data_IF_500615509778
#
_entry.id   IF_500615509778
#
_cell.length_a   1.000
_cell.length_b   1.000
_cell.length_c   1.000
_cell.angle_alpha   90.00
_cell.angle_beta   90.00
_cell.angle_gamma   90.00
#
_symmetry.space_group_name_H-M   'P 1'
#
loop_
_entity.id
_entity.type
_entity.pdbx_description
1 polymer ?
#
# COMPACT_ATOMS: atom_id res chain seq x y z
N UNK A 1 -47.73 -2.92 -21.42
CA UNK A 1 -46.82 -2.74 -20.11
C UNK A 1 -45.04 -1.99 -20.94
N UNK A 2 -45.24 -0.53 -21.54
CA UNK A 2 -44.48 -0.06 -20.07
C UNK A 2 -42.94 -0.16 -20.51
N UNK A 3 -42.62 0.16 -21.22
CA UNK A 3 -40.89 0.57 -21.08
C UNK A 3 -40.65 2.00 -20.16
N UNK A 4 -39.67 1.48 -19.44
CA UNK A 4 -38.97 2.58 -18.65
C UNK A 4 -37.64 2.49 -18.67
N UNK A 5 -36.91 3.17 -19.82
CA UNK A 5 -35.81 3.84 -19.39
C UNK A 5 -36.02 4.90 -18.64
N UNK A 6 -34.25 5.06 -17.75
CA UNK A 6 -34.39 6.37 -16.55
C UNK A 6 -32.67 6.65 -16.69
N UNK A 7 -32.63 7.35 -18.22
CA UNK A 7 -31.01 7.95 -18.03
C UNK A 7 -31.48 9.06 -17.14
N UNK A 8 -30.80 9.67 -16.09
CA UNK A 8 -31.23 11.20 -15.83
C UNK A 8 -29.70 11.76 -15.59
N UNK A 9 -29.83 12.39 -16.72
CA UNK A 9 -29.05 13.48 -16.72
C UNK A 9 -29.06 14.78 -15.44
N UNK A 10 -27.45 15.22 -15.34
CA UNK A 10 -27.40 16.62 -13.99
C UNK A 10 -27.21 17.73 -15.19
N UNK A 11 -28.62 18.75 -14.68
CA UNK A 11 -28.79 20.14 -15.08
C UNK A 11 -28.69 21.02 -13.80
N UNK A 12 -27.65 21.75 -13.40
CA UNK A 12 -27.89 23.09 -12.74
C UNK A 12 -26.48 23.51 -13.19
N UNK A 13 -26.68 25.08 -14.40
CA UNK A 13 -27.86 25.71 -14.23
C UNK A 13 -27.03 27.36 -14.05
N UNK A 14 -27.29 28.51 -15.38
CA UNK A 14 -26.43 28.94 -15.45
C UNK A 14 -26.09 30.73 -14.85
N UNK A 15 -25.08 30.94 -14.82
CA UNK A 15 -24.98 32.17 -14.44
C UNK A 15 -25.44 33.53 -15.23
N UNK A 16 -25.71 34.68 -14.44
CA UNK A 16 -26.02 35.92 -14.45
C UNK A 16 -26.99 36.89 -14.11
N UNK A 17 -26.24 37.81 -13.34
CA UNK A 17 -26.90 39.36 -13.49
C UNK A 17 -26.40 40.65 -12.35
N UNK A 18 -26.26 41.21 -13.26
CA UNK A 18 -25.28 43.02 -13.19
C UNK A 18 -26.55 43.45 -12.82
N UNK A 19 -25.87 44.71 -11.72
CA UNK A 19 -25.82 46.12 -12.17
C UNK A 19 -25.19 46.72 -10.69
N UNK A 20 -24.60 47.61 -10.23
CA UNK A 20 -24.77 49.08 -10.20
C UNK A 20 -23.59 49.67 -9.43
N UNK A 21 -23.07 51.14 -9.84
CA UNK A 21 -22.00 51.48 -9.68
C UNK A 21 -21.87 52.22 -8.17
N UNK A 22 -20.58 52.22 -7.44
CA UNK A 22 -20.86 53.51 -5.81
C UNK A 22 -19.11 53.49 -6.35
N UNK A 23 -18.58 54.53 -6.25
CA UNK A 23 -17.27 54.89 -5.96
C UNK A 23 -16.85 55.53 -4.66
N UNK A 24 -16.32 54.75 -3.62
CA UNK A 24 -16.08 55.42 -2.63
C UNK A 24 -14.45 55.24 -2.01
N UNK A 25 -13.39 56.36 -2.06
CA UNK A 25 -12.14 55.88 -1.96
C UNK A 25 -12.19 55.95 -0.72
N UNK A 26 -11.40 55.08 -0.38
CA UNK A 26 -10.44 54.44 1.08
C UNK A 26 -9.15 53.77 1.00
N UNK A 27 -8.52 54.52 1.84
CA UNK A 27 -7.43 53.73 1.79
C UNK A 27 -6.76 52.66 2.61
N UNK A 28 -5.83 51.85 2.67
CA UNK A 28 -4.96 51.06 2.91
C UNK A 28 -5.42 49.68 3.59
N UNK A 29 -4.06 48.95 3.07
CA UNK A 29 -4.17 47.48 4.13
C UNK A 29 -3.84 46.33 3.08
N UNK A 30 -2.34 46.65 2.27
CA UNK A 30 -1.94 45.41 1.75
C UNK A 30 -1.31 44.68 3.00
N UNK A 31 -2.33 43.18 3.45
CA UNK A 31 -2.05 42.29 4.36
C UNK A 31 -1.49 41.39 3.38
N UNK A 32 -0.22 41.50 3.20
CA UNK A 32 0.88 40.78 3.08
C UNK A 32 0.10 38.76 3.69
N UNK A 33 -0.17 37.90 3.19
CA UNK A 33 -0.47 36.66 3.42
C UNK A 33 0.93 36.33 3.51
N UNK A 34 1.74 36.02 5.05
CA UNK A 34 2.77 35.43 5.24
C UNK A 34 2.65 33.74 5.40
N UNK A 35 3.65 32.96 4.92
CA UNK A 35 3.40 31.89 4.89
C UNK A 35 3.63 31.32 6.43
N UNK A 36 2.25 30.55 6.42
CA UNK A 36 2.19 29.50 8.01
C UNK A 36 3.30 28.57 7.70
N UNK A 37 4.15 28.99 8.72
CA UNK A 37 5.03 27.98 8.78
C UNK A 37 4.63 27.08 9.67
N UNK A 38 4.11 25.92 9.29
CA UNK A 38 4.00 24.45 9.96
C UNK A 38 5.45 23.81 10.96
N UNK A 39 5.45 24.16 12.01
CA UNK A 39 6.51 24.16 12.83
C UNK A 39 5.89 22.41 13.39
N UNK A 40 6.00 21.07 12.21
CA UNK A 40 5.37 19.82 12.64
C UNK A 40 5.27 19.28 11.55
N UNK A 41 6.45 19.32 10.71
CA UNK A 41 6.27 18.55 9.03
C UNK A 41 7.85 17.65 9.75
N UNK A 42 8.09 16.94 10.95
CA UNK A 42 9.51 16.28 11.19
C UNK A 42 8.97 15.60 9.69
N UNK A 43 9.84 15.79 8.23
CA UNK A 43 10.03 14.87 7.56
C UNK A 43 10.52 14.01 8.10
N UNK A 44 9.63 12.70 7.94
CA UNK A 44 10.28 11.21 8.34
C UNK A 44 11.25 11.01 7.08
N UNK A 45 12.60 11.41 7.33
CA UNK A 45 13.67 11.46 6.29
C UNK A 45 13.44 9.12 6.50
N UNK A 46 12.92 9.06 4.97
CA UNK A 46 12.87 7.73 3.92
C UNK A 46 14.11 6.98 4.78
N UNK A 47 13.99 5.92 5.52
CA UNK A 47 15.06 5.20 5.46
C UNK A 47 15.73 4.73 4.58
N UNK A 48 16.87 4.85 4.03
CA UNK A 48 17.35 4.40 2.76
C UNK A 48 17.37 3.23 2.50
N UNK A 49 17.17 2.48 1.73
CA UNK A 49 17.27 0.77 1.29
C UNK A 49 18.52 0.63 1.77
N UNK A 50 18.73 -0.48 2.72
CA UNK A 50 20.10 -0.66 2.97
C UNK A 50 21.45 0.05 3.32
N UNK A 51 21.58 1.12 3.96
CA UNK A 51 23.20 1.57 3.73
C UNK A 51 23.99 0.68 4.50
N UNK A 52 23.91 -0.28 5.14
CA UNK A 52 24.96 -0.76 6.12
C UNK A 52 25.17 -1.81 5.30
N UNK A 53 25.07 -2.44 4.38
CA UNK A 53 25.47 -3.66 3.93
C UNK A 53 25.58 -4.76 4.74
N UNK A 54 24.56 -4.57 6.11
CA UNK A 54 23.72 -5.59 6.56
C UNK A 54 22.37 -5.75 5.64
N UNK A 55 21.89 -7.29 5.72
CA UNK A 55 20.40 -7.52 5.14
C UNK A 55 19.73 -7.08 6.41
N UNK A 56 18.61 -7.18 6.23
CA UNK A 56 17.49 -7.23 6.68
C UNK A 56 16.79 -8.41 7.87
N UNK A 57 16.96 -8.57 8.79
CA UNK A 57 16.46 -9.77 9.41
C UNK A 57 15.10 -10.19 9.20
N UNK A 58 14.97 -11.61 9.03
CA UNK A 58 13.72 -12.23 9.05
C UNK A 58 12.96 -11.48 10.29
N UNK A 59 13.10 -11.77 11.47
CA UNK A 59 12.23 -11.31 12.72
C UNK A 59 11.90 -9.20 12.58
N UNK A 60 13.02 -8.74 11.79
CA UNK A 60 12.92 -7.40 11.45
C UNK A 60 11.32 -7.32 10.40
N UNK A 61 11.94 -8.25 9.44
CA UNK A 61 10.88 -8.36 8.05
C UNK A 61 9.08 -8.11 9.14
N UNK A 62 9.36 -9.24 9.93
CA UNK A 62 7.78 -9.59 10.59
C UNK A 62 7.18 -8.87 11.65
N UNK A 63 8.22 -7.83 11.91
CA UNK A 63 7.80 -7.21 13.12
C UNK A 63 7.63 -5.92 12.11
N UNK A 64 7.99 -5.33 11.13
CA UNK A 64 7.53 -4.01 10.49
C UNK A 64 6.11 -4.53 9.62
N UNK A 65 6.25 -5.75 9.26
CA UNK A 65 4.54 -6.05 8.65
C UNK A 65 3.57 -6.08 9.92
N UNK A 66 4.10 -6.66 11.12
CA UNK A 66 3.27 -6.47 12.04
C UNK A 66 2.59 -5.00 12.14
N UNK A 67 3.79 -3.98 12.60
CA UNK A 67 3.67 -2.79 12.91
C UNK A 67 3.06 -1.98 11.49
N UNK A 68 3.04 -2.72 10.32
CA UNK A 68 1.91 -1.62 9.22
C UNK A 68 0.78 -2.22 9.56
N UNK A 69 -0.10 -3.17 9.93
CA UNK A 69 -0.58 -3.89 10.13
C UNK A 69 -1.89 -3.05 11.37
N UNK A 70 -0.98 -2.37 12.43
CA UNK A 70 -1.48 -1.89 13.22
C UNK A 70 -1.20 -0.11 12.77
N UNK A 71 -0.61 0.40 11.90
CA UNK A 71 -0.74 1.41 12.03
C UNK A 71 -1.52 1.68 10.57
N UNK A 72 -1.55 1.06 9.48
CA UNK A 72 -2.63 1.10 8.20
C UNK A 72 -3.76 0.47 8.28
N UNK A 73 -4.61 0.70 8.80
CA UNK A 73 -5.97 -0.02 8.91
C UNK A 73 -6.92 -0.13 8.13
N UNK A 74 -6.48 0.20 6.57
CA UNK A 74 -7.28 0.19 5.37
C UNK A 74 -6.32 -0.07 4.29
N UNK A 75 -7.05 -1.02 3.56
CA UNK A 75 -6.70 -1.25 1.86
C UNK A 75 -6.98 0.21 1.51
N UNK A 76 -6.25 0.23 0.47
CA UNK A 76 -6.03 1.56 -0.61
C UNK A 76 -5.52 1.27 -2.18
N UNK A 77 -5.95 0.62 -3.25
CA UNK A 77 -5.40 0.44 -4.50
C UNK A 77 -5.20 2.06 -4.91
N UNK A 78 -4.17 2.72 -5.52
CA UNK A 78 -3.74 3.99 -6.03
C UNK A 78 -3.09 5.04 -5.35
N UNK A 79 -3.26 6.22 -5.55
CA UNK A 79 -1.88 7.49 -5.10
C UNK A 79 -2.60 7.46 -3.46
N UNK A 80 -2.05 6.84 -2.98
CA UNK A 80 -2.27 6.68 -1.37
C UNK A 80 -1.19 5.75 -0.09
N UNK A 81 -0.31 6.58 0.24
CA UNK A 81 1.03 6.13 0.99
C UNK A 81 0.55 6.09 2.66
N UNK A 82 1.66 5.02 2.74
CA UNK A 82 2.02 4.93 4.54
C UNK A 82 3.76 4.99 4.32
N UNK A 83 4.45 5.58 5.45
CA UNK A 83 5.32 5.85 5.38
C UNK A 83 6.80 5.38 3.80
N UNK A 84 5.69 6.01 2.59
CA UNK A 84 6.02 6.41 1.30
C UNK A 84 6.08 5.14 0.71
N UNK A 85 5.35 4.06 0.92
CA UNK A 85 5.17 2.88 0.34
C UNK A 85 3.45 3.18 0.17
N UNK A 86 3.15 2.10 -0.91
CA UNK A 86 1.58 2.33 -1.47
C UNK A 86 0.85 0.88 -0.01
N UNK A 87 -0.29 1.91 -0.32
CA UNK A 87 -1.28 1.08 0.69
C UNK A 87 -1.73 0.02 -0.03
N UNK A 88 -1.35 -1.06 -1.01
CA UNK A 88 -1.71 -2.11 -1.17
C UNK A 88 -0.91 -3.21 -1.08
N UNK A 89 -1.23 -4.05 -1.18
CA UNK A 89 -0.97 -5.23 -1.06
C UNK A 89 0.59 -5.64 -1.05
N UNK A 90 1.35 -4.85 -2.62
CA UNK A 90 2.77 -5.41 -2.70
C UNK A 90 3.29 -4.03 -2.11
N UNK A 91 2.49 -2.79 -1.70
CA UNK A 91 3.19 -1.81 -1.14
C UNK A 91 3.41 -2.25 0.56
N UNK A 92 2.66 -3.24 1.14
CA UNK A 92 2.85 -3.52 2.53
C UNK A 92 4.15 -4.38 2.27
N UNK A 93 4.09 -5.87 1.62
CA UNK A 93 5.14 -6.76 1.04
C UNK A 93 6.67 -5.81 1.26
N UNK A 94 6.80 -4.31 0.06
CA UNK A 94 7.60 -3.24 -0.12
C UNK A 94 8.17 -3.01 1.33
N UNK A 95 7.13 -2.56 2.75
CA UNK A 95 7.61 -1.69 3.61
C UNK A 95 7.94 -3.14 4.39
N UNK A 96 7.59 -4.71 4.68
CA UNK A 96 7.89 -4.98 5.59
C UNK A 96 9.46 -5.59 5.21
N UNK A 97 9.66 -5.49 3.75
CA UNK A 97 11.06 -5.89 3.38
C UNK A 97 11.94 -4.47 3.65
N UNK A 98 11.44 -3.38 3.90
CA UNK A 98 12.41 -2.22 3.35
C UNK A 98 12.98 -1.95 2.00
N UNK A 99 12.11 -2.54 1.22
CA UNK A 99 13.19 -2.29 0.15
C UNK A 99 13.01 -1.63 -1.06
N UNK A 100 12.16 0.12 -0.16
CA UNK A 100 12.19 1.31 -0.79
C UNK A 100 11.10 1.72 -1.15
N UNK A 101 10.53 2.97 -1.08
CA UNK A 101 8.96 3.00 -1.87
C UNK A 101 9.23 4.00 -2.87
N UNK A 102 8.16 4.07 -3.87
CA UNK A 102 6.89 3.52 -3.31
C UNK A 102 6.46 2.00 -3.20
N UNK A 103 7.57 0.90 -3.35
CA UNK A 103 7.25 -0.23 -4.15
C UNK A 103 6.87 -0.90 -4.91
N UNK A 104 7.28 -2.09 -5.24
CA UNK A 104 6.75 -3.00 -6.13
C UNK A 104 5.29 -2.82 -6.84
N UNK A 105 5.37 -3.56 -7.91
CA UNK A 105 3.60 -4.08 -7.96
C UNK A 105 4.03 -5.79 -7.60
N UNK A 106 3.00 -6.54 -7.64
CA UNK A 106 3.14 -7.75 -6.84
C UNK A 106 3.55 -8.98 -8.01
N UNK A 107 4.01 -8.66 -9.08
CA UNK A 107 4.22 -9.33 -10.44
C UNK A 107 5.76 -9.05 -10.62
N UNK A 108 6.33 -7.61 -10.73
CA UNK A 108 7.52 -7.16 -10.40
C UNK A 108 8.73 -7.33 -9.93
N UNK A 109 8.68 -7.54 -8.74
CA UNK A 109 9.94 -7.98 -7.78
C UNK A 109 10.75 -9.00 -8.26
N UNK A 110 10.52 -9.77 -8.75
CA UNK A 110 11.59 -10.90 -9.59
C UNK A 110 11.65 -10.76 -10.99
N UNK A 111 11.01 -9.79 -11.77
CA UNK A 111 11.66 -9.18 -12.92
C UNK A 111 13.06 -7.82 -13.19
N UNK A 112 12.66 -7.47 -11.53
CA UNK A 112 13.61 -6.07 -11.49
C UNK A 112 14.32 -6.34 -10.46
N UNK A 113 14.81 -7.65 -10.07
CA UNK A 113 15.32 -7.91 -9.23
C UNK A 113 15.62 -8.17 -7.80
N UNK A 114 14.45 -7.24 -7.21
CA UNK A 114 14.36 -6.81 -6.03
C UNK A 114 14.22 -8.64 -4.86
N UNK A 115 13.58 -9.52 -5.31
CA UNK A 115 13.79 -10.65 -5.16
C UNK A 115 14.04 -11.94 -6.01
N UNK A 116 14.02 -12.88 -5.70
CA UNK A 116 14.31 -14.44 -6.44
C UNK A 116 13.17 -15.48 -6.26
N UNK A 117 12.76 -16.45 -7.28
CA UNK A 117 11.75 -17.62 -6.82
C UNK A 117 12.74 -18.06 -5.83
N UNK A 118 11.97 -19.02 -5.26
CA UNK A 118 12.34 -20.04 -4.30
C UNK A 118 11.44 -21.03 -4.47
N UNK A 119 11.74 -22.37 -4.02
CA UNK A 119 10.68 -23.53 -3.93
C UNK A 119 10.40 -23.74 -2.86
N UNK A 120 8.60 -24.11 -2.83
CA UNK A 120 7.56 -24.27 -1.58
C UNK A 120 8.23 -24.90 -0.40
N UNK A 121 9.09 -25.57 -0.99
CA UNK A 121 10.00 -26.45 0.61
C UNK A 121 11.02 -25.56 0.91
N UNK A 122 11.26 -24.50 0.53
CA UNK A 122 12.71 -23.92 1.36
C UNK A 122 11.96 -22.53 1.83
N UNK A 123 10.53 -22.46 2.04
CA UNK A 123 10.09 -21.38 2.17
C UNK A 123 9.99 -21.19 4.19
N UNK A 124 10.59 -20.00 4.19
CA UNK A 124 10.70 -19.47 5.25
C UNK A 124 10.09 -18.04 5.89
N UNK A 125 9.93 -17.83 7.12
CA UNK A 125 9.14 -16.48 7.93
C UNK A 125 9.89 -15.28 7.29
N UNK A 126 8.68 -14.24 6.93
CA UNK A 126 9.66 -13.62 5.88
C UNK A 126 9.67 -13.30 4.58
N UNK A 127 9.49 -14.63 3.83
CA UNK A 127 9.66 -14.84 2.23
C UNK A 127 7.69 -14.45 1.99
N UNK A 128 7.45 -14.06 0.72
CA UNK A 128 6.07 -14.16 0.12
C UNK A 128 5.82 -15.00 -0.81
N UNK A 129 4.50 -15.02 -1.20
CA UNK A 129 3.90 -15.73 -2.20
C UNK A 129 3.34 -15.06 -3.50
N UNK A 130 3.92 -14.91 -4.21
CA UNK A 130 3.20 -13.88 -5.45
C UNK A 130 2.04 -14.62 -6.11
N UNK A 131 1.18 -13.73 -7.43
CA UNK A 131 -0.01 -14.29 -8.11
C UNK A 131 0.26 -12.74 -8.91
N UNK A 132 -0.62 -12.91 -9.97
CA UNK A 132 -1.00 -11.61 -11.24
C UNK A 132 -1.44 -10.32 -10.34
N UNK A 133 -2.14 -11.01 -9.07
CA UNK A 133 -2.77 -9.57 -8.69
C UNK A 133 -2.51 -9.70 -7.47
N UNK A 134 -1.99 -10.53 -6.38
CA UNK A 134 -2.20 -10.35 -5.09
C UNK A 134 -0.51 -11.28 -4.79
N UNK A 135 -0.38 -10.77 -3.48
CA UNK A 135 0.78 -10.95 -2.59
C UNK A 135 0.65 -11.08 -0.93
N UNK A 136 0.77 -11.90 -0.87
CA UNK A 136 1.49 -12.19 0.66
C UNK A 136 2.54 -12.25 1.91
N UNK A 137 2.70 -12.10 2.23
CA UNK A 137 3.83 -12.18 3.87
C UNK A 137 3.49 -13.61 4.39
N UNK A 138 5.03 -14.69 4.40
CA UNK A 138 4.57 -15.63 4.99
C UNK A 138 4.98 -14.97 6.74
N UNK A 139 4.46 -15.36 7.50
CA UNK A 139 4.93 -15.25 8.87
C UNK A 139 5.43 -16.50 10.10
N UNK A 140 4.09 -17.44 9.37
CA UNK A 140 5.25 -18.58 10.15
C UNK A 140 4.93 -20.07 8.99
N UNK A 141 5.64 -21.19 9.68
CA UNK A 141 5.56 -22.50 8.27
C UNK A 141 5.25 -23.09 9.25
N UNK A 142 4.30 -23.98 9.28
CA UNK A 142 3.83 -24.57 10.16
C UNK A 142 4.20 -25.98 10.34
N UNK A 143 4.19 -26.81 11.46
CA UNK A 143 4.79 -28.41 11.02
C UNK A 143 4.19 -29.18 9.82
N UNK A 144 2.65 -29.17 9.61
CA UNK A 144 2.01 -29.67 8.45
C UNK A 144 2.35 -29.43 7.36
N UNK A 145 3.15 -28.04 6.98
CA UNK A 145 3.38 -27.33 5.82
C UNK A 145 2.21 -26.51 5.48
N UNK A 146 1.11 -26.22 6.09
CA UNK A 146 0.77 -24.78 6.10
C UNK A 146 1.33 -23.39 6.52
N UNK A 147 0.51 -22.51 6.22
CA UNK A 147 1.43 -20.63 6.78
C UNK A 147 0.27 -20.74 7.67
N UNK A 148 0.98 -19.46 8.06
CA UNK A 148 0.48 -17.97 8.81
C UNK A 148 0.78 -17.05 7.76
N UNK A 149 0.21 -16.25 7.20
CA UNK A 149 0.31 -15.06 6.61
C UNK A 149 -0.10 -14.16 7.02
N UNK A 150 0.11 -12.89 6.74
CA UNK A 150 0.26 -11.49 6.11
C UNK A 150 -0.20 -10.61 5.19
N UNK A 151 -1.54 -10.09 5.30
CA UNK A 151 -1.55 -9.79 4.16
C UNK A 151 -2.20 -7.76 4.13
N UNK A 152 -2.29 -6.94 3.20
CA UNK A 152 -3.24 -6.01 3.10
C UNK A 152 -4.50 -6.10 2.00
N UNK A 153 -5.31 -6.24 1.75
CA UNK A 153 -6.28 -6.65 1.25
C UNK A 153 -6.23 -8.16 0.41
N UNK A 154 -7.70 -9.02 1.54
CA UNK A 154 -7.64 -10.38 0.97
C UNK A 154 -8.22 -10.39 -0.07
N UNK A 155 -8.18 -9.59 -0.78
CA UNK A 155 -9.28 -9.96 -2.39
C UNK A 155 -10.89 -9.36 -2.19
N UNK A 156 -10.80 -8.42 -1.40
CA UNK A 156 -12.58 -7.98 -1.93
C UNK A 156 -12.14 -6.13 -1.77
N UNK A 157 -13.04 -5.55 -3.07
CA UNK A 157 -12.69 -3.88 -2.58
C UNK A 157 -13.23 -3.44 -1.42
N UNK A 158 -12.69 -2.74 -0.56
CA UNK A 158 -12.96 -1.91 0.11
C UNK A 158 -11.86 -1.17 1.53
N UNK A 159 -12.70 -0.89 2.70
CA UNK A 159 -11.32 -0.50 3.70
C UNK A 159 -11.31 -1.41 4.17
N UNK A 160 -11.10 -2.94 4.01
CA UNK A 160 -10.38 -4.34 4.74
C UNK A 160 -8.99 -3.48 5.62
N UNK A 161 -9.65 -4.44 6.92
CA UNK A 161 -8.55 -4.06 7.89
C UNK A 161 -7.29 -5.55 7.10
N UNK A 162 -6.14 -4.79 7.81
CA UNK A 162 -5.12 -6.00 7.84
C UNK A 162 -5.22 -7.22 8.12
N UNK A 163 -5.19 -8.55 7.55
CA UNK A 163 -5.43 -9.42 8.83
C UNK A 163 -4.06 -10.74 8.55
N UNK A 164 -4.34 -11.70 9.41
CA UNK A 164 -3.51 -12.38 9.87
C UNK A 164 -4.39 -13.89 9.13
N UNK A 165 -3.78 -14.95 8.04
CA UNK A 165 -4.56 -15.89 7.61
C UNK A 165 -3.84 -17.13 7.75
N UNK A 166 -4.89 -18.29 7.99
CA UNK A 166 -3.96 -19.59 7.97
C UNK A 166 -4.10 -20.15 6.27
N UNK A 167 -3.09 -20.58 5.86
CA UNK A 167 -3.79 -21.23 4.17
C UNK A 167 -2.84 -22.11 4.38
N UNK A 168 -3.29 -23.10 3.35
CA UNK A 168 -2.68 -23.99 2.41
C UNK A 168 -1.86 -23.78 1.30
N UNK A 169 -0.82 -24.71 0.73
CA UNK A 169 -0.20 -24.47 -0.40
C UNK A 169 -1.43 -24.21 -1.47
N UNK A 170 -2.28 -25.92 -1.48
CA UNK A 170 -3.19 -25.86 -2.39
C UNK A 170 -4.84 -24.84 -2.27
N UNK A 171 -4.74 -24.15 -1.14
CA UNK A 171 -5.68 -22.84 -1.25
C UNK A 171 -4.85 -21.87 -1.75
N UNK A 172 -3.72 -21.42 -1.60
CA UNK A 172 -2.93 -20.21 -1.87
C UNK A 172 -2.65 -20.27 -3.63
N UNK A 173 -2.68 -22.13 -4.27
CA UNK A 173 -2.69 -22.05 -6.18
C UNK A 173 -3.71 -21.72 -6.17
N UNK A 174 -5.19 -22.26 -5.65
CA UNK A 174 -6.69 -22.21 -5.84
C UNK A 174 -6.87 -20.44 -5.71
N UNK A 175 -5.90 -19.63 -5.15
CA UNK A 175 -6.47 -18.55 -5.18
C UNK A 175 -5.73 -17.63 -6.30
N UNK A 176 -4.62 -17.97 -7.23
CA UNK A 176 -3.81 -17.44 -8.25
C UNK A 176 -2.75 -16.94 -7.44
N UNK A 177 -2.50 -17.52 -6.05
CA UNK A 177 -1.31 -17.12 -5.36
C UNK A 177 0.02 -17.90 -5.19
N UNK A 178 0.57 -18.08 -6.00
CA UNK A 178 1.22 -19.27 -6.24
C UNK A 178 2.40 -19.82 -6.41
N UNK A 179 3.26 -18.45 -6.71
CA UNK A 179 4.71 -17.82 -6.94
C UNK A 179 5.53 -17.82 -5.67
N UNK A 180 5.97 -18.18 -4.74
CA UNK A 180 7.28 -18.20 -3.93
C UNK A 180 8.15 -17.27 -3.94
N UNK A 181 8.69 -16.57 -3.57
CA UNK A 181 10.19 -15.49 -3.89
C UNK A 181 10.27 -15.16 -2.42
N UNK A 182 11.80 -15.23 -2.34
CA UNK A 182 12.00 -14.34 -1.37
C UNK A 182 12.85 -12.74 -1.57
N UNK A 183 12.79 -12.03 -0.86
CA UNK A 183 13.83 -10.69 -1.07
C UNK A 183 15.37 -10.54 -0.99
N UNK A 184 15.80 -10.06 -1.94
CA UNK A 184 17.30 -10.42 -2.09
C UNK A 184 18.39 -9.80 -0.95
N UNK A 185 17.46 -8.69 -0.17
CA UNK A 185 18.24 -8.17 0.91
C UNK A 185 17.91 -8.75 2.47
N UNK A 186 17.30 -9.78 2.49
CA UNK A 186 17.31 -10.43 3.68
C UNK A 186 18.30 -10.90 4.08
N UNK A 187 19.16 -11.00 5.59
CA UNK A 187 19.78 -11.64 5.99
C UNK A 187 19.80 -13.10 6.86
#
# INVERSE_FOLDING_TARGET
>A
MLKKDLTRTLTHGALAAAIGAGSLLAAAGAAQAAPAENPGAAQAQAAPAQADGQGISRDEIIKRAEDRMAKAPYYSQGQDYFDDYRRDCSGFVSYAWNSGGPGEASFTFVPNGVAHAIAWEDIQPGDAITGPDHIVLVKAVNPDGSFELLEHGGGQTGKEAPNTRHATKDELISQNVGEPIRYNGVA
#
